data_IF_034447947906
#
_entry.id   IF_034447947906
#
_cell.length_a   1.000
_cell.length_b   1.000
_cell.length_c   1.000
_cell.angle_alpha   90.00
_cell.angle_beta   90.00
_cell.angle_gamma   90.00
#
_symmetry.space_group_name_H-M   'P 1'
#
loop_
_entity.id
_entity.type
_entity.pdbx_description
1 polymer ?
#
# COMPACT_ATOMS: atom_id res chain seq x y z
N UNK A 1 -6.57 -4.48 19.85
CA UNK A 1 -5.63 -4.47 18.57
C UNK A 1 -5.20 -5.09 17.36
N UNK A 2 -5.25 -4.13 16.31
CA UNK A 2 -4.81 -4.57 15.26
C UNK A 2 -3.76 -5.34 14.76
N UNK A 3 -2.92 -6.63 14.11
CA UNK A 3 -2.38 -7.13 14.40
C UNK A 3 -1.94 -7.69 12.77
N UNK A 4 -0.40 -7.44 12.07
CA UNK A 4 -0.60 -7.65 10.60
C UNK A 4 1.21 -8.31 10.96
N UNK A 5 1.05 -9.46 11.38
CA UNK A 5 2.72 -10.51 11.35
C UNK A 5 2.63 -10.98 9.79
N UNK A 6 3.55 -9.72 9.12
CA UNK A 6 3.40 -10.40 7.47
C UNK A 6 5.00 -10.84 7.06
N UNK A 7 5.82 -9.93 8.21
CA UNK A 7 7.01 -9.69 8.24
C UNK A 7 7.85 -10.38 9.04
N UNK A 8 9.05 -10.69 8.97
CA UNK A 8 9.82 -11.32 10.25
C UNK A 8 10.35 -10.21 11.08
N UNK A 9 9.91 -9.28 11.29
CA UNK A 9 10.43 -7.65 11.74
C UNK A 9 9.25 -7.27 12.16
N UNK A 10 9.45 -7.12 13.16
CA UNK A 10 8.09 -6.96 14.25
C UNK A 10 7.71 -5.15 13.93
N UNK A 11 9.25 -4.69 14.54
CA UNK A 11 9.05 -3.08 13.65
C UNK A 11 8.56 -2.70 12.40
N UNK A 12 9.29 -3.49 11.32
CA UNK A 12 8.11 -3.27 9.95
C UNK A 12 6.82 -3.75 10.10
N UNK A 13 6.14 -5.04 10.75
CA UNK A 13 4.87 -4.94 11.23
C UNK A 13 3.79 -4.32 11.65
N UNK A 14 4.29 -3.42 12.62
CA UNK A 14 4.01 -2.43 13.45
C UNK A 14 3.58 -1.20 12.58
N UNK A 15 4.78 -0.98 11.76
CA UNK A 15 4.51 0.11 10.77
C UNK A 15 3.36 0.09 9.77
N UNK A 16 3.40 -1.39 9.36
CA UNK A 16 2.09 -1.22 8.39
C UNK A 16 0.73 -0.84 9.41
N UNK A 17 0.48 -1.46 10.34
CA UNK A 17 -0.65 -0.99 11.03
C UNK A 17 -0.65 0.45 11.11
N UNK A 18 0.34 0.90 11.33
CA UNK A 18 0.36 2.33 12.34
C UNK A 18 0.83 3.36 10.89
N UNK A 19 1.11 3.05 10.03
CA UNK A 19 1.39 3.96 8.27
C UNK A 19 0.42 4.00 7.47
N UNK A 20 -0.77 4.45 6.98
CA UNK A 20 -1.35 3.90 5.96
C UNK A 20 -0.84 3.99 5.00
N UNK A 21 -0.02 4.80 4.63
CA UNK A 21 0.58 5.12 3.30
C UNK A 21 1.93 3.10 3.23
N UNK A 22 2.71 3.04 4.11
CA UNK A 22 3.12 2.07 4.42
C UNK A 22 2.72 0.98 3.50
N UNK A 23 1.12 0.73 4.57
CA UNK A 23 0.34 -0.47 3.85
C UNK A 23 0.32 -0.36 2.73
N UNK A 24 -0.32 0.72 1.88
CA UNK A 24 -0.34 1.12 0.49
C UNK A 24 0.93 0.38 -0.80
N UNK A 25 1.60 1.13 -0.18
CA UNK A 25 3.08 0.74 -0.81
C UNK A 25 3.59 -0.60 -0.85
N UNK A 26 3.26 -1.38 0.66
CA UNK A 26 3.21 -2.28 0.84
C UNK A 26 2.96 -3.55 -0.11
N UNK A 27 1.63 -2.95 -0.65
CA UNK A 27 0.78 -3.89 -1.65
C UNK A 27 1.16 -3.61 -3.10
N UNK A 28 1.48 -2.23 -2.98
CA UNK A 28 2.15 -1.96 -4.41
C UNK A 28 3.02 -2.76 -4.96
N UNK A 29 3.93 -2.56 -4.03
CA UNK A 29 5.46 -3.79 -4.05
C UNK A 29 5.25 -4.94 -4.16
N UNK A 30 4.09 -5.24 -4.01
CA UNK A 30 3.90 -6.96 -3.97
C UNK A 30 3.63 -7.68 -5.20
N UNK A 31 4.39 -7.66 -5.84
CA UNK A 31 4.63 -8.14 -7.16
C UNK A 31 5.92 -8.67 -7.81
N UNK A 32 6.19 -10.32 -8.08
CA UNK A 32 6.97 -10.78 -8.69
C UNK A 32 8.34 -10.68 -7.51
N UNK A 33 8.21 -10.55 -6.07
CA UNK A 33 8.82 -11.11 -5.42
C UNK A 33 8.04 -11.62 -3.98
N UNK A 34 9.27 -11.72 -3.15
CA UNK A 34 8.26 -12.33 -1.59
C UNK A 34 7.55 -11.98 -1.05
N UNK A 35 6.18 -12.05 -0.68
CA UNK A 35 5.44 -10.88 0.45
C UNK A 35 5.88 -10.20 1.48
N UNK A 36 7.17 -10.83 1.80
CA UNK A 36 7.57 -10.36 3.18
C UNK A 36 8.68 -9.12 2.77
N UNK A 37 9.47 -9.63 1.26
CA UNK A 37 10.19 -8.31 1.07
C UNK A 37 9.11 -6.92 0.74
N UNK A 38 8.34 -7.40 0.04
CA UNK A 38 7.65 -6.07 -0.42
C UNK A 38 6.72 -5.42 1.04
N UNK A 39 6.35 -6.50 1.76
CA UNK A 39 5.77 -5.12 3.03
C UNK A 39 7.16 -5.09 4.04
N UNK A 40 8.47 -5.58 3.96
CA UNK A 40 9.12 -4.88 4.52
C UNK A 40 9.66 -3.62 3.77
N UNK A 41 9.73 -3.31 3.05
CA UNK A 41 10.06 -2.32 2.25
C UNK A 41 9.71 -1.14 2.21
N UNK A 42 8.57 -0.49 2.61
CA UNK A 42 7.97 0.65 3.30
C UNK A 42 8.62 0.83 4.40
N UNK A 43 8.78 -0.14 5.11
CA UNK A 43 10.04 0.37 6.61
C UNK A 43 11.34 0.70 6.44
N UNK A 44 11.93 0.34 5.48
CA UNK A 44 13.06 0.43 5.25
C UNK A 44 13.27 1.85 4.10
N UNK A 45 11.95 2.16 3.38
CA UNK A 45 12.13 3.70 2.90
C UNK A 45 11.82 4.42 3.69
N UNK A 46 10.81 4.30 4.69
CA UNK A 46 11.23 5.49 5.79
C UNK A 46 12.27 5.58 6.36
N UNK A 47 13.33 4.92 6.72
CA UNK A 47 14.51 5.00 7.18
C UNK A 47 15.33 5.42 6.26
N UNK A 48 15.38 5.69 5.21
CA UNK A 48 15.89 6.51 4.09
C UNK A 48 15.75 7.78 3.97
N UNK A 49 14.32 8.51 3.91
CA UNK A 49 13.59 8.97 3.80
C UNK A 49 13.52 10.23 4.59
N UNK A 50 13.79 9.50 5.66
CA UNK A 50 12.91 10.16 7.82
C UNK A 50 11.62 10.87 7.49
N UNK A 51 11.52 12.33 7.92
CA UNK A 51 10.58 12.67 7.61
C UNK A 51 9.61 12.71 6.61
N UNK A 52 10.61 12.70 5.48
CA UNK A 52 10.18 12.45 4.31
C UNK A 52 9.42 11.96 3.50
N UNK A 53 9.20 10.81 4.31
CA UNK A 53 8.58 9.45 3.75
C UNK A 53 7.13 9.92 4.58
N UNK A 54 6.28 10.40 3.65
CA UNK A 54 4.95 10.94 3.55
C UNK A 54 4.04 11.23 2.24
N UNK A 55 3.08 11.14 1.58
CA UNK A 55 2.63 11.19 0.36
C UNK A 55 2.84 12.63 -0.27
N UNK A 56 2.69 13.30 0.58
CA UNK A 56 3.19 15.06 -0.43
C UNK A 56 4.39 15.19 -0.32
N UNK A 57 5.06 14.55 0.90
CA UNK A 57 6.97 15.30 0.30
C UNK A 57 7.00 14.51 -1.02
N UNK A 58 6.72 12.56 -1.02
CA UNK A 58 7.20 11.64 -2.01
C UNK A 58 7.09 12.57 -3.15
N UNK A 59 5.68 13.02 -3.37
CA UNK A 59 4.94 13.66 -4.48
C UNK A 59 5.98 14.07 -5.33
N UNK A 60 6.31 15.58 -4.36
CA UNK A 60 6.85 17.00 -4.91
C UNK A 60 8.59 15.90 -4.88
N UNK A 61 8.60 15.25 -4.96
CA UNK A 61 10.30 14.81 -5.27
C UNK A 61 10.44 14.53 -6.64
N UNK A 62 11.62 15.09 -7.60
CA UNK A 62 11.98 14.56 -8.85
C UNK A 62 11.39 12.59 -8.74
N UNK A 63 10.83 12.40 -9.07
CA UNK A 63 10.89 10.50 -9.60
C UNK A 63 12.05 9.97 -9.22
N UNK A 64 13.25 10.80 -10.02
CA UNK A 64 14.33 9.92 -10.25
C UNK A 64 15.31 10.09 -8.96
N UNK A 65 15.14 10.97 -8.07
CA UNK A 65 15.41 11.18 -6.78
C UNK A 65 15.08 9.87 -5.88
N UNK A 66 13.88 9.37 -6.27
CA UNK A 66 13.00 8.06 -5.82
C UNK A 66 13.70 7.08 -5.98
N UNK A 67 13.81 6.69 -7.03
CA UNK A 67 14.68 5.71 -7.86
C UNK A 67 15.78 5.67 -7.35
N UNK A 68 16.61 6.67 -7.18
CA UNK A 68 17.96 6.48 -5.95
C UNK A 68 18.06 5.60 -4.92
N UNK A 69 16.77 6.40 -4.54
CA UNK A 69 16.76 5.78 -3.00
C UNK A 69 16.60 4.31 -3.21
N UNK A 70 15.42 3.47 -3.78
CA UNK A 70 15.15 2.20 -4.31
C UNK A 70 16.28 1.82 -4.37
N UNK A 71 17.04 2.27 -5.46
CA UNK A 71 18.15 1.47 -5.48
C UNK A 71 19.42 1.13 -5.11
N UNK A 72 19.42 2.31 -3.96
CA UNK A 72 20.20 1.93 -2.89
C UNK A 72 20.69 0.58 -2.02
N UNK A 73 21.80 -0.07 -2.14
CA UNK A 73 22.06 -1.28 -1.25
C UNK A 73 21.33 -1.51 0.20
N UNK A 74 20.61 -2.19 0.44
CA UNK A 74 20.20 -3.29 -0.44
C UNK A 74 18.62 -2.94 -1.13
N UNK A 75 18.57 -3.22 -2.16
CA UNK A 75 17.74 -2.49 -3.56
C UNK A 75 16.10 -3.01 -2.87
N UNK A 76 15.21 -2.40 -2.92
CA UNK A 76 14.18 -2.13 -1.90
C UNK A 76 13.07 -3.36 -2.60
N UNK A 77 13.48 -4.02 -4.46
CA UNK A 77 12.50 -4.67 -5.09
C UNK A 77 13.58 -4.78 -5.92
N UNK A 78 13.42 -6.12 -6.74
CA UNK A 78 13.49 -6.59 -7.83
C UNK A 78 13.70 -5.73 -9.20
N UNK A 79 13.21 -5.01 -9.27
CA UNK A 79 12.32 -4.04 -9.85
C UNK A 79 12.62 -2.70 -9.51
N UNK A 80 13.87 -2.16 -8.88
CA UNK A 80 13.76 -0.84 -8.03
C UNK A 80 13.31 0.38 -8.75
N UNK A 81 13.44 0.68 -9.82
CA UNK A 81 13.54 1.83 -10.52
C UNK A 81 12.13 2.04 -11.31
N UNK A 82 11.70 0.84 -11.43
CA UNK A 82 10.01 0.78 -11.74
C UNK A 82 8.97 0.53 -11.04
N UNK A 83 9.32 0.21 -9.83
CA UNK A 83 8.79 0.53 -8.75
C UNK A 83 8.55 1.64 -7.86
N UNK A 84 9.85 2.11 -8.14
CA UNK A 84 9.88 3.79 -7.73
C UNK A 84 9.05 4.50 -8.55
N UNK A 85 9.19 4.85 -9.27
CA UNK A 85 8.42 5.43 -10.21
C UNK A 85 6.83 5.04 -10.08
N UNK A 86 6.27 4.38 -9.63
CA UNK A 86 5.16 3.55 -9.51
C UNK A 86 4.41 4.37 -8.21
N UNK A 87 5.44 3.93 -7.15
CA UNK A 87 5.18 4.63 -5.78
C UNK A 87 5.23 6.26 -5.90
N UNK A 88 5.90 6.83 -6.54
CA UNK A 88 5.51 8.19 -7.05
C UNK A 88 4.64 8.49 -7.40
N UNK A 89 3.89 7.67 -8.65
CA UNK A 89 2.80 8.04 -8.63
C UNK A 89 1.65 7.82 -8.33
N UNK A 90 1.69 6.88 -7.27
CA UNK A 90 0.69 6.33 -5.72
C UNK A 90 0.74 7.15 -4.98
N UNK A 91 2.23 8.45 -4.83
CA UNK A 91 1.98 9.45 -3.78
C UNK A 91 1.27 10.58 -4.21
N UNK A 92 1.31 10.86 -6.09
CA UNK A 92 0.48 11.91 -6.17
C UNK A 92 -0.58 11.98 -6.59
N UNK A 93 -0.87 10.47 -6.66
CA UNK A 93 -2.60 10.63 -6.79
C UNK A 93 -3.22 10.57 -5.01
N UNK A 94 -2.47 10.43 -4.36
CA UNK A 94 -2.83 10.49 -2.73
C UNK A 94 -3.33 11.87 -2.61
N UNK A 95 -2.09 12.79 -2.82
CA UNK A 95 -2.21 14.16 -2.87
C UNK A 95 -3.02 14.62 -3.77
N UNK A 96 -3.51 14.67 -5.08
CA UNK A 96 -4.57 14.89 -5.62
C UNK A 96 -6.00 14.30 -5.17
N UNK A 97 -6.55 13.59 -4.37
CA UNK A 97 -7.70 13.10 -4.22
C UNK A 97 -7.99 12.78 -2.73
N UNK A 98 -6.88 12.71 -2.11
CA UNK A 98 -6.84 11.97 -0.96
C UNK A 98 -6.43 13.43 0.64
N UNK A 99 -5.93 14.39 -0.29
CA UNK A 99 -5.32 15.81 0.56
C UNK A 99 -3.52 15.03 1.04
N UNK A 100 -3.34 13.92 0.44
CA UNK A 100 -1.90 13.61 0.88
C UNK A 100 -2.35 12.73 2.20
N UNK A 101 -3.66 12.25 2.64
CA UNK A 101 -3.85 11.56 3.57
C UNK A 101 -4.30 9.39 3.06
N UNK A 102 -3.47 8.94 2.40
CA UNK A 102 -3.64 7.69 2.78
C UNK A 102 -5.30 6.78 3.20
N UNK A 103 -4.86 6.99 4.39
CA UNK A 103 -6.14 6.67 4.91
C UNK A 103 -7.68 7.28 4.68
N UNK A 104 -7.66 8.18 4.12
CA UNK A 104 -8.86 8.62 3.49
C UNK A 104 -9.68 7.20 1.94
N UNK A 105 -8.50 6.49 1.78
CA UNK A 105 -9.14 5.74 0.88
C UNK A 105 -10.29 4.80 0.83
N UNK A 106 -9.85 4.30 2.20
CA UNK A 106 -10.61 3.39 2.80
C UNK A 106 -11.67 4.33 4.26
N UNK A 107 -11.03 5.48 4.46
CA UNK A 107 -12.13 5.88 5.52
C UNK A 107 -13.50 6.49 5.02
N UNK A 108 -14.59 6.10 5.89
CA UNK A 108 -16.00 6.35 5.73
C UNK A 108 -16.67 5.91 4.04
N UNK A 109 -16.28 4.54 3.36
CA UNK A 109 -16.38 3.91 2.59
C UNK A 109 -17.97 3.55 3.08
N UNK A 110 -18.57 4.08 2.08
CA UNK A 110 -20.07 3.64 2.16
C UNK A 110 -20.43 2.02 1.65
N UNK A 111 -19.59 1.24 1.30
CA UNK A 111 -19.84 0.34 0.20
C UNK A 111 -18.79 -0.36 -0.34
N UNK A 112 -18.81 -1.98 -0.67
CA UNK A 112 -17.71 -2.77 -1.30
C UNK A 112 -17.51 -2.15 -1.80
N UNK A 113 -18.03 -1.89 -3.06
CA UNK A 113 -17.84 -1.38 -4.45
C UNK A 113 -17.18 0.14 -4.04
N UNK A 114 -17.79 0.54 -3.71
CA UNK A 114 -17.13 2.28 -3.89
C UNK A 114 -15.66 2.33 -2.61
N UNK A 115 -15.25 1.29 -2.23
CA UNK A 115 -14.03 0.74 -1.40
C UNK A 115 -13.29 0.30 -2.65
N UNK A 116 -13.62 -0.76 -3.65
CA UNK A 116 -13.27 -1.58 -4.53
C UNK A 116 -12.68 -0.30 -5.62
N UNK A 117 -13.44 0.60 -6.02
CA UNK A 117 -13.58 1.71 -6.99
C UNK A 117 -12.50 2.79 -6.33
N UNK A 118 -12.04 3.17 -5.63
CA UNK A 118 -11.23 3.69 -4.78
C UNK A 118 -9.72 2.98 -4.65
N UNK A 119 -9.85 1.71 -4.62
CA UNK A 119 -8.70 1.31 -4.57
C UNK A 119 -8.15 0.70 -6.05
N UNK A 120 -8.70 0.36 -6.76
CA UNK A 120 -8.52 0.26 -7.86
C UNK A 120 -8.48 1.19 -9.30
N UNK A 121 -8.79 2.85 -8.58
CA UNK A 121 -8.06 3.95 -9.61
C UNK A 121 -6.76 3.78 -8.70
N UNK A 122 -6.05 3.86 -7.95
CA UNK A 122 -4.28 3.78 -7.71
C UNK A 122 -3.80 3.41 -8.54
N UNK A 123 -2.78 4.35 -9.49
CA UNK A 123 -1.81 4.14 -10.04
C UNK A 123 -0.96 2.41 -9.96
N UNK A 124 -1.43 2.01 -10.87
CA UNK A 124 -0.48 0.12 -10.56
C UNK A 124 -1.54 -1.05 -9.80
N UNK A 125 -2.33 -0.29 -9.27
CA UNK A 125 -3.57 -1.72 -8.71
C UNK A 125 -4.17 -1.75 -10.02
N UNK A 126 -4.42 -3.27 -10.24
CA UNK A 126 -5.23 -3.57 -11.57
C UNK A 126 -6.19 -4.89 -10.80
N UNK A 127 -7.50 -5.16 -11.52
CA UNK A 127 -7.82 -6.05 -10.76
C UNK A 127 -7.97 -6.65 -9.74
N UNK A 128 -7.07 -7.76 -9.92
CA UNK A 128 -6.90 -8.91 -8.84
C UNK A 128 -6.11 -8.25 -7.43
N UNK A 129 -5.44 -7.20 -7.77
CA UNK A 129 -4.41 -6.39 -6.39
C UNK A 129 -5.81 -5.70 -6.11
N UNK A 130 -6.32 -4.96 -6.25
CA UNK A 130 -7.36 -4.40 -5.49
C UNK A 130 -8.54 -5.36 -4.96
N UNK A 131 -9.01 -6.15 -5.92
CA UNK A 131 -9.45 -7.05 -4.65
C UNK A 131 -8.85 -7.62 -3.20
N UNK A 132 -7.79 -8.30 -3.64
CA UNK A 132 -6.87 -8.38 -2.49
C UNK A 132 -6.33 -7.55 -1.95
N UNK A 133 -6.38 -6.23 -1.84
CA UNK A 133 -5.85 -5.07 -1.23
C UNK A 133 -8.05 -5.06 -0.04
N UNK A 134 -8.63 -4.97 -0.99
CA UNK A 134 -10.03 -4.69 -0.29
C UNK A 134 -10.18 -6.33 1.08
N UNK A 135 -9.69 -7.54 0.25
CA UNK A 135 -9.80 -7.93 1.40
C UNK A 135 -8.76 -8.23 2.58
N UNK A 136 -7.58 -7.93 2.37
CA UNK A 136 -6.62 -7.41 3.70
C UNK A 136 -7.44 -6.47 4.53
N UNK A 137 -7.82 -5.31 3.81
CA UNK A 137 -8.45 -4.34 4.71
C UNK A 137 -9.80 -4.46 5.50
N UNK A 138 -10.65 -6.03 4.80
CA UNK A 138 -11.73 -6.15 5.53
C UNK A 138 -11.43 -7.16 7.07
N UNK A 139 -10.49 -8.40 6.11
CA UNK A 139 -10.27 -9.37 6.88
C UNK A 139 -9.28 -8.80 8.41
N UNK A 140 -8.16 -8.27 7.77
CA UNK A 140 -6.88 -7.89 8.78
C UNK A 140 -7.13 -6.47 9.43
N UNK A 141 -7.79 -5.68 9.20
CA UNK A 141 -7.80 -4.17 9.84
C UNK A 141 -9.25 -3.52 9.39
N UNK A 142 -10.00 -5.10 10.00
CA UNK A 142 -12.29 -4.67 10.02
C UNK A 142 -12.38 -3.43 9.32
N UNK A 143 -11.97 -3.42 8.09
CA UNK A 143 -12.37 -2.22 6.93
C UNK A 143 -13.45 -3.12 5.95
N UNK A 144 -14.99 -3.28 6.70
CA UNK A 144 -15.85 -4.06 6.06
C UNK A 144 -17.31 -3.32 5.54
N UNK A 145 -16.91 -2.77 4.97
CA UNK A 145 -18.48 -1.72 4.30
C UNK A 145 -19.40 -2.79 3.96
N UNK A 146 -20.54 -2.54 3.58
CA UNK A 146 -21.49 -3.17 2.74
C UNK A 146 -21.03 -3.35 1.89
N UNK A 147 -21.46 -4.83 2.05
CA UNK A 147 -21.16 -5.53 0.22
C UNK A 147 -20.08 -5.42 0.05
N UNK A 148 -18.79 -5.88 1.30
CA UNK A 148 -17.01 -6.15 0.24
C UNK A 148 -17.32 -6.97 -0.19
N UNK A 149 -17.95 -7.97 0.75
CA UNK A 149 -17.09 -9.50 0.06
C UNK A 149 -17.78 -9.95 -1.53
N UNK A 150 -18.92 -9.56 -1.90
CA UNK A 150 -19.45 -9.30 -3.03
C UNK A 150 -18.55 -8.62 -4.67
N UNK A 151 -18.18 -7.42 -3.61
CA UNK A 151 -17.47 -6.55 -4.59
C UNK A 151 -16.15 -7.42 -4.81
N UNK A 152 -15.58 -7.70 -4.46
CA UNK A 152 -14.05 -8.71 -4.52
C UNK A 152 -13.99 -10.40 -4.85
N UNK A 153 -15.45 -10.62 -4.96
CA UNK A 153 -15.35 -12.34 -5.27
C UNK A 153 -14.15 -12.58 -5.86
N UNK A 154 -13.48 -13.44 -6.12
CA UNK A 154 -13.83 -14.70 -5.19
C UNK A 154 -13.04 -14.56 -4.05
N UNK A 155 -12.49 -13.26 -3.28
CA UNK A 155 -11.82 -13.39 -2.03
C UNK A 155 -12.04 -12.97 -1.28
N UNK A 156 -13.86 -12.74 -1.24
CA UNK A 156 -14.49 -12.31 -0.06
C UNK A 156 -14.47 -13.65 0.88
N UNK A 157 -14.14 -14.54 0.41
CA UNK A 157 -14.48 -15.88 1.80
C UNK A 157 -13.49 -15.89 2.85
N UNK A 158 -14.15 -16.85 3.42
CA UNK A 158 -12.96 -17.09 4.90
C UNK A 158 -11.97 -17.26 4.79
N UNK A 159 -10.89 -17.15 3.59
CA UNK A 159 -9.54 -17.76 3.69
C UNK A 159 -8.66 -16.35 3.63
N UNK A 160 -7.51 -17.04 4.73
CA UNK A 160 -6.76 -15.09 4.90
C UNK A 160 -5.53 -15.45 3.50
N UNK A 161 -6.10 -14.14 3.09
CA UNK A 161 -5.24 -13.87 1.73
C UNK A 161 -4.90 -11.76 2.31
#
# INVERSE_FOLDING_TARGET
>A
MVSFPITNDDDANRFLVENPLALVLGMLLDQQVPMEWAFRAPYTLSERLGERFNAADIAAMDPEELVEVFCEKPALHRYPAAMARRAHAVCVHIVDHYKGDASKIWFRARSGEELYARVSALPGFGEEKSKIFVALLAKRFGKKPQGWAEAIAPFGDDQPR
#
